data_IF_881210923727
#
_entry.id   IF_881210923727
#
_cell.length_a   1.000
_cell.length_b   1.000
_cell.length_c   1.000
_cell.angle_alpha   90.00
_cell.angle_beta   90.00
_cell.angle_gamma   90.00
#
_symmetry.space_group_name_H-M   'P 1'
#
loop_
_entity.id
_entity.type
_entity.pdbx_description
1 polymer ?
#
# COMPACT_ATOMS: atom_id res chain seq x y z
N UNK A 1 -14.20 17.10 0.24
CA UNK A 1 -13.26 16.83 1.61
C UNK A 1 -12.35 15.46 1.90
N UNK A 2 -13.05 14.51 2.28
CA UNK A 2 -12.76 12.82 2.36
C UNK A 2 -12.20 12.47 1.81
N UNK A 3 -12.35 12.21 0.50
CA UNK A 3 -11.15 11.33 -0.37
C UNK A 3 -9.95 12.09 -0.04
N UNK A 4 -9.88 13.84 -0.48
CA UNK A 4 -8.37 14.67 -0.22
C UNK A 4 -7.73 14.44 0.98
N UNK A 5 -8.57 14.21 2.15
CA UNK A 5 -7.58 13.87 3.25
C UNK A 5 -7.46 12.22 2.84
N UNK A 6 -7.77 11.28 2.69
CA UNK A 6 -7.73 9.89 2.66
C UNK A 6 -6.30 9.89 1.82
N UNK A 7 -6.08 10.09 0.97
CA UNK A 7 -4.96 10.35 -0.19
C UNK A 7 -3.73 11.06 0.48
N UNK A 8 -3.99 12.39 1.29
CA UNK A 8 -3.23 13.11 1.57
C UNK A 8 -2.41 11.99 2.96
N UNK A 9 -3.24 11.55 3.85
CA UNK A 9 -2.76 10.90 5.03
C UNK A 9 -2.19 9.38 4.83
N UNK A 10 -2.44 9.13 3.46
CA UNK A 10 -2.04 7.94 2.37
C UNK A 10 -0.63 8.04 2.34
N UNK A 11 -0.08 9.82 1.88
CA UNK A 11 1.63 10.30 1.41
C UNK A 11 1.83 10.68 2.84
N UNK A 12 1.07 11.18 3.79
CA UNK A 12 2.09 11.19 4.94
C UNK A 12 2.48 10.05 5.49
N UNK A 13 1.66 9.36 5.81
CA UNK A 13 2.31 7.69 6.54
C UNK A 13 3.50 7.26 5.94
N UNK A 14 3.63 7.68 4.64
CA UNK A 14 4.85 7.13 3.66
C UNK A 14 5.44 7.80 3.18
N UNK A 15 5.54 9.07 3.90
CA UNK A 15 6.61 10.10 3.54
C UNK A 15 7.91 10.03 4.18
N UNK A 16 8.98 10.08 3.33
CA UNK A 16 10.30 10.25 4.58
C UNK A 16 10.73 11.83 4.33
N UNK A 17 10.85 12.62 5.38
CA UNK A 17 10.78 13.57 5.24
C UNK A 17 12.66 14.63 5.29
N UNK A 18 13.13 13.13 5.62
CA UNK A 18 14.51 13.72 5.62
C UNK A 18 15.37 13.33 4.48
N UNK A 19 15.23 12.14 3.65
CA UNK A 19 14.95 11.54 2.32
C UNK A 19 14.52 12.24 1.30
N UNK A 20 13.13 13.04 1.67
CA UNK A 20 12.17 14.18 1.17
C UNK A 20 11.91 12.88 -0.31
N UNK A 21 11.13 11.68 0.16
CA UNK A 21 10.99 10.16 -1.12
C UNK A 21 9.83 10.36 -0.39
N UNK A 22 9.12 9.36 -0.93
CA UNK A 22 7.98 8.33 -0.58
C UNK A 22 8.49 6.56 -0.69
N UNK A 23 8.23 6.85 0.83
CA UNK A 23 8.91 5.10 1.31
C UNK A 23 7.81 4.43 0.70
N UNK A 24 7.96 2.83 0.02
CA UNK A 24 7.32 2.18 -0.51
C UNK A 24 7.57 0.97 0.80
N UNK A 25 7.71 1.10 2.38
CA UNK A 25 7.35 -0.06 2.77
C UNK A 25 6.37 -1.22 3.50
N UNK A 26 6.49 -2.26 2.24
CA UNK A 26 5.69 -3.29 2.77
C UNK A 26 5.19 -3.94 3.48
N UNK A 27 6.29 -3.54 5.19
CA UNK A 27 6.09 -4.13 6.68
C UNK A 27 5.76 -3.16 7.34
N UNK A 28 5.31 -1.66 6.77
CA UNK A 28 4.69 -0.83 7.93
C UNK A 28 3.39 -1.12 7.82
N UNK A 29 2.02 -0.81 8.66
CA UNK A 29 1.37 -1.28 9.35
C UNK A 29 0.45 -1.02 8.04
N UNK A 30 0.22 0.28 7.58
CA UNK A 30 -0.94 0.38 6.25
C UNK A 30 -0.58 -0.13 5.19
N UNK A 31 0.35 0.11 4.45
CA UNK A 31 0.83 -0.31 3.00
C UNK A 31 0.21 -1.75 2.70
N UNK A 32 0.45 -2.94 3.29
CA UNK A 32 0.23 -4.04 3.02
C UNK A 32 -1.34 -4.24 3.09
N UNK A 33 -2.08 -3.19 3.41
CA UNK A 33 -4.40 -3.45 2.98
C UNK A 33 -4.07 -2.29 2.02
N UNK A 34 -3.12 -1.77 1.57
CA UNK A 34 -3.35 -0.74 0.73
C UNK A 34 -2.82 -1.15 -1.20
N UNK A 35 -1.73 -2.07 -1.15
CA UNK A 35 -1.14 -2.31 -2.22
C UNK A 35 -1.47 -3.45 -2.74
N UNK A 36 -1.94 -3.78 -4.30
CA UNK A 36 -2.34 -4.41 -4.70
C UNK A 36 -1.32 -5.35 -5.39
N UNK A 37 -0.47 -4.22 -6.21
CA UNK A 37 0.32 -5.26 -7.06
C UNK A 37 1.84 -4.29 -6.64
N UNK A 38 2.89 -4.75 -6.32
CA UNK A 38 4.10 -4.77 -6.69
C UNK A 38 5.29 -5.49 -7.00
N UNK A 39 6.51 -5.12 -8.33
CA UNK A 39 7.66 -5.73 -8.25
C UNK A 39 7.01 -6.88 -9.79
N UNK A 40 5.62 -6.72 -10.36
CA UNK A 40 5.44 -7.80 -11.08
C UNK A 40 4.27 -8.95 -10.85
N UNK A 41 4.15 -8.82 -9.26
CA UNK A 41 3.39 -9.65 -8.72
C UNK A 41 2.37 -8.71 -7.99
N UNK A 42 1.02 -9.65 -7.94
CA UNK A 42 -0.12 -9.47 -6.60
C UNK A 42 0.37 -10.06 -4.94
N UNK A 43 0.70 -9.30 -4.70
CA UNK A 43 1.12 -8.89 -3.29
C UNK A 43 -0.18 -8.70 -2.02
N UNK A 44 -1.00 -8.21 -1.99
CA UNK A 44 -2.28 -7.99 -1.20
C UNK A 44 -2.79 -9.33 -1.01
N UNK A 45 -2.84 -10.29 0.46
CA UNK A 45 -3.02 -11.02 0.57
C UNK A 45 -4.75 -12.00 0.17
N UNK A 46 -5.55 -10.96 -0.13
CA UNK A 46 -6.92 -11.57 -0.58
C UNK A 46 -7.20 -11.68 -1.81
N UNK A 47 -6.53 -10.41 -2.00
CA UNK A 47 -6.57 -10.54 -4.00
C UNK A 47 -5.74 -11.97 -4.30
N UNK A 48 -4.63 -12.34 -3.64
CA UNK A 48 -3.78 -13.45 -4.03
C UNK A 48 -4.30 -14.76 -4.02
N UNK A 49 -5.27 -14.70 -3.08
CA UNK A 49 -6.45 -16.08 -2.43
C UNK A 49 -7.17 -16.06 -3.50
N UNK A 50 -7.33 -15.23 -3.87
CA UNK A 50 -8.65 -15.27 -5.25
C UNK A 50 -8.35 -15.86 -6.27
N UNK A 51 -6.91 -15.37 -6.63
CA UNK A 51 -6.28 -15.56 -8.06
C UNK A 51 -5.79 -16.92 -7.92
N UNK A 52 -5.33 -17.42 -6.93
CA UNK A 52 -4.26 -18.58 -6.92
C UNK A 52 -5.47 -19.93 -6.45
N UNK A 53 -7.36 -19.15 -6.81
CA UNK A 53 -8.21 -20.54 -6.84
C UNK A 53 -8.68 -20.50 -5.46
N UNK A 54 -8.24 -19.90 -4.49
CA UNK A 54 -8.93 -19.44 -2.89
C UNK A 54 -10.35 -19.79 -2.65
N UNK A 55 -10.91 -21.27 -2.15
CA UNK A 55 -12.38 -21.35 -1.70
C UNK A 55 -13.58 -20.55 -1.71
#
# INVERSE_FOLDING_TARGET
QMYASNMFNLVEDTWDAEAKQFVLDLENDILPGCVITHGGAVVHPTIKEIIEGGN
#
